data_IF_504263932715
#
_entry.id   IF_504263932715
#
_cell.length_a   1.000
_cell.length_b   1.000
_cell.length_c   1.000
_cell.angle_alpha   90.00
_cell.angle_beta   90.00
_cell.angle_gamma   90.00
#
_symmetry.space_group_name_H-M   'P 1'
#
loop_
_entity.id
_entity.type
_entity.pdbx_description
1 polymer ?
#
# COMPACT_ATOMS: atom_id res chain seq x y z
N UNK A 1 21.78 8.76 10.89
CA UNK A 1 20.76 10.00 11.56
C UNK A 1 20.21 10.28 10.45
N UNK A 2 18.91 10.41 10.48
CA UNK A 2 18.02 10.43 9.37
C UNK A 2 17.65 11.82 8.37
N UNK A 3 18.27 12.05 7.36
CA UNK A 3 18.30 12.69 6.55
C UNK A 3 17.19 13.60 5.50
N UNK A 4 17.01 14.65 5.92
CA UNK A 4 15.82 15.08 4.96
C UNK A 4 17.02 16.01 4.04
N UNK A 5 16.54 16.38 2.69
CA UNK A 5 16.64 17.32 1.39
C UNK A 5 15.75 18.22 1.41
N UNK A 6 15.53 19.34 1.50
CA UNK A 6 14.70 20.57 1.36
C UNK A 6 15.01 21.13 -0.04
N UNK A 7 14.21 21.71 -1.11
CA UNK A 7 14.62 21.88 -2.32
C UNK A 7 13.25 22.66 -2.64
N UNK A 8 13.91 24.70 -2.39
CA UNK A 8 13.01 25.53 -2.24
C UNK A 8 13.46 26.71 -2.93
N UNK A 9 13.02 27.26 -4.12
CA UNK A 9 13.50 28.55 -4.21
C UNK A 9 13.81 29.79 -3.37
N UNK A 10 12.08 29.97 -2.71
CA UNK A 10 12.18 30.96 -2.02
C UNK A 10 13.11 31.04 -0.25
N UNK A 11 13.34 32.08 -0.27
CA UNK A 11 14.99 31.47 0.81
C UNK A 11 14.21 31.59 2.16
N UNK A 12 13.26 32.30 2.45
CA UNK A 12 12.61 32.32 3.53
C UNK A 12 11.65 31.19 4.30
N UNK A 13 10.94 30.43 3.24
CA UNK A 13 10.52 29.23 2.95
C UNK A 13 11.62 28.16 3.48
N UNK A 14 12.27 27.73 2.56
CA UNK A 14 13.75 27.51 2.69
C UNK A 14 14.00 26.86 4.38
N UNK A 15 14.46 28.13 4.78
CA UNK A 15 15.15 28.86 5.96
C UNK A 15 13.58 28.19 7.48
N UNK A 16 12.70 28.38 7.11
CA UNK A 16 11.67 27.96 7.89
C UNK A 16 11.28 26.00 7.81
N UNK A 17 11.52 25.74 6.62
CA UNK A 17 11.02 24.10 6.57
C UNK A 17 12.71 23.22 7.62
N UNK A 18 13.73 23.88 7.01
CA UNK A 18 15.04 23.98 7.63
C UNK A 18 15.24 23.61 9.00
N UNK A 19 14.30 24.64 9.76
CA UNK A 19 14.48 25.17 11.15
C UNK A 19 13.77 23.68 11.92
N UNK A 20 12.59 23.47 11.03
CA UNK A 20 11.12 22.87 11.45
C UNK A 20 12.15 21.41 11.48
N UNK A 21 12.58 20.48 10.34
CA UNK A 21 13.69 19.55 10.35
C UNK A 21 14.33 19.50 11.97
N UNK A 22 15.61 20.41 11.67
CA UNK A 22 16.01 20.32 12.69
C UNK A 22 15.51 20.25 14.24
N UNK A 23 14.05 20.93 14.38
CA UNK A 23 13.80 20.81 15.50
C UNK A 23 13.51 19.01 15.99
N UNK A 24 13.51 18.31 15.01
CA UNK A 24 12.40 17.24 14.73
C UNK A 24 13.78 15.75 14.82
N UNK A 25 14.81 16.82 15.30
CA UNK A 25 16.37 15.90 15.11
C UNK A 25 16.66 15.76 13.94
N UNK A 26 16.52 16.05 12.82
CA UNK A 26 16.88 15.34 11.26
C UNK A 26 17.85 16.08 10.80
N UNK A 27 19.12 15.49 10.59
CA UNK A 27 20.13 15.72 9.23
C UNK A 27 19.52 17.03 8.35
N UNK A 28 19.75 17.91 8.09
CA UNK A 28 18.98 18.44 6.76
C UNK A 28 20.19 19.49 6.10
N UNK A 29 19.81 19.17 4.61
CA UNK A 29 20.61 20.51 3.58
C UNK A 29 19.52 20.55 2.98
N UNK A 30 19.83 22.37 2.36
CA UNK A 30 19.11 22.13 1.29
C UNK A 30 19.55 22.75 0.14
N UNK A 31 18.52 22.80 -0.70
CA UNK A 31 18.88 23.52 -2.20
C UNK A 31 17.97 24.31 -2.50
N UNK A 32 18.24 25.53 -3.52
CA UNK A 32 17.59 26.61 -4.21
C UNK A 32 17.13 26.33 -5.24
N UNK A 33 17.45 25.00 -6.41
CA UNK A 33 17.72 24.56 -7.56
C UNK A 33 17.61 23.34 -7.64
N UNK A 34 17.36 22.39 -8.74
CA UNK A 34 17.20 21.38 -9.20
C UNK A 34 18.57 20.92 -8.96
N UNK A 35 19.39 21.53 -9.71
CA UNK A 35 20.77 20.88 -10.35
C UNK A 35 21.94 20.84 -8.92
N UNK A 36 21.18 21.76 -7.82
CA UNK A 36 22.12 21.80 -6.36
C UNK A 36 21.75 20.28 -5.79
N UNK A 37 20.51 20.20 -6.18
CA UNK A 37 19.51 19.34 -5.09
C UNK A 37 20.19 17.71 -5.77
N UNK A 38 20.39 17.53 -7.55
CA UNK A 38 20.95 16.70 -7.96
C UNK A 38 22.56 16.19 -7.58
N UNK A 39 22.83 17.59 -7.12
CA UNK A 39 24.68 16.95 -6.42
C UNK A 39 24.59 16.46 -5.05
N UNK A 40 23.62 17.03 -4.28
CA UNK A 40 23.86 16.49 -3.00
C UNK A 40 22.75 15.09 -2.95
N UNK A 41 21.92 14.90 -3.90
CA UNK A 41 21.56 13.33 -4.00
C UNK A 41 22.73 12.51 -4.18
N UNK A 42 23.54 12.71 -5.05
CA UNK A 42 24.42 11.54 -5.53
C UNK A 42 25.68 11.67 -4.62
N UNK A 43 25.90 12.69 -3.44
CA UNK A 43 26.86 12.47 -2.21
C UNK A 43 26.11 11.51 -1.35
N UNK A 44 25.09 12.12 -0.85
CA UNK A 44 24.51 11.42 0.23
C UNK A 44 22.95 11.51 -0.10
N UNK A 45 22.21 9.70 -0.43
CA UNK A 45 21.21 9.69 -0.83
C UNK A 45 20.26 10.06 0.59
N UNK A 46 19.10 10.61 0.79
CA UNK A 46 18.46 11.01 1.60
C UNK A 46 17.58 10.36 1.92
N UNK A 47 16.72 10.27 2.96
CA UNK A 47 15.69 9.57 3.53
C UNK A 47 13.99 10.15 3.25
N UNK A 48 14.09 11.51 3.46
CA UNK A 48 13.04 12.61 2.75
C UNK A 48 13.54 13.67 1.64
N UNK A 49 13.23 13.47 0.57
CA UNK A 49 12.77 14.84 -0.07
C UNK A 49 12.08 15.95 0.38
N UNK A 50 11.50 17.24 0.43
CA UNK A 50 10.82 17.67 0.23
C UNK A 50 11.08 18.82 -0.79
N UNK A 51 10.19 18.93 -1.82
CA UNK A 51 10.92 19.69 -3.24
C UNK A 51 9.67 20.51 -3.45
N UNK A 52 9.60 21.88 -3.92
CA UNK A 52 8.88 22.69 -4.50
C UNK A 52 8.72 22.06 -6.06
N UNK A 53 7.78 21.84 -6.39
CA UNK A 53 6.89 21.65 -8.34
C UNK A 53 7.60 22.48 -9.14
N UNK A 54 7.93 23.93 -8.89
CA UNK A 54 8.26 24.60 -10.00
C UNK A 54 9.26 25.22 -8.52
N UNK A 55 10.37 25.24 -9.36
CA UNK A 55 12.28 26.00 -9.39
C UNK A 55 12.84 26.14 -10.59
N UNK A 56 13.63 26.70 -9.85
CA UNK A 56 13.77 28.49 -11.72
C UNK A 56 14.68 27.22 -12.57
N UNK A 57 15.02 26.43 -12.45
CA UNK A 57 15.92 25.39 -13.24
C UNK A 57 15.00 24.16 -13.71
N UNK A 58 13.56 24.11 -13.15
CA UNK A 58 12.71 23.18 -13.83
C UNK A 58 11.87 22.43 -13.12
N UNK A 59 11.04 21.43 -13.60
CA UNK A 59 10.42 20.62 -12.74
C UNK A 59 10.53 19.65 -11.41
N UNK A 60 10.15 20.05 -10.22
CA UNK A 60 10.84 19.38 -9.07
C UNK A 60 10.37 17.71 -9.33
N UNK A 61 9.30 17.40 -9.94
CA UNK A 61 9.08 16.06 -10.79
C UNK A 61 10.15 15.48 -11.24
N UNK A 62 11.22 16.17 -11.57
CA UNK A 62 12.13 15.70 -12.56
C UNK A 62 13.40 14.99 -11.17
N UNK A 63 13.48 15.31 -10.59
CA UNK A 63 14.64 15.05 -9.47
C UNK A 63 14.35 13.66 -9.24
N UNK A 64 13.04 12.75 -9.52
CA UNK A 64 12.54 11.36 -9.37
C UNK A 64 13.70 10.37 -10.30
N UNK A 65 14.37 10.57 -11.32
CA UNK A 65 15.15 10.55 -12.00
C UNK A 65 16.37 10.96 -11.79
N UNK A 66 16.91 11.17 -10.69
CA UNK A 66 18.38 11.92 -9.99
C UNK A 66 17.93 10.59 -9.22
N UNK A 67 17.10 10.19 -8.57
CA UNK A 67 16.76 9.58 -7.07
C UNK A 67 17.42 7.67 -7.57
N UNK A 68 18.80 6.86 -6.76
CA UNK A 68 18.84 5.60 -7.07
C UNK A 68 17.47 4.40 -6.69
N UNK A 69 16.84 3.97 -8.43
CA UNK A 69 15.80 3.39 -7.74
C UNK A 69 16.02 2.45 -7.15
N UNK A 70 16.54 1.64 -6.04
CA UNK A 70 16.45 1.23 -4.72
C UNK A 70 17.06 2.07 -4.03
N UNK A 71 16.69 3.13 -3.54
CA UNK A 71 17.15 4.14 -2.73
C UNK A 71 15.53 4.52 -1.69
N UNK A 72 15.86 4.02 -0.28
CA UNK A 72 14.56 4.33 -0.01
C UNK A 72 14.78 5.75 0.84
N UNK A 73 14.34 6.55 0.09
CA UNK A 73 13.78 7.86 -0.02
C UNK A 73 12.63 8.05 -0.54
N UNK A 74 11.41 8.37 0.43
CA UNK A 74 10.28 9.65 0.18
C UNK A 74 10.24 10.56 -0.21
N UNK A 75 9.51 11.40 -1.27
CA UNK A 75 9.64 12.26 -2.06
C UNK A 75 7.75 13.19 -1.47
N UNK A 76 8.02 14.18 -1.28
CA UNK A 76 6.72 15.08 -0.99
C UNK A 76 7.30 16.16 -1.71
N UNK A 77 6.02 16.49 -2.68
CA UNK A 77 6.37 17.61 -3.24
C UNK A 77 5.35 18.66 -2.98
N UNK A 78 5.67 19.96 -2.91
CA UNK A 78 5.20 21.00 -2.21
C UNK A 78 4.62 22.19 -3.52
N UNK A 79 3.76 22.35 -3.92
CA UNK A 79 3.33 23.87 -5.25
C UNK A 79 2.68 25.26 -4.65
N UNK A 80 2.27 26.01 -4.79
CA UNK A 80 1.39 27.13 -5.07
C UNK A 80 0.54 27.24 -5.73
N UNK A 81 0.89 26.27 -7.11
CA UNK A 81 -0.13 26.36 -8.48
C UNK A 81 -1.00 24.61 -8.52
N UNK A 82 -1.38 23.90 -7.51
CA UNK A 82 -1.81 22.72 -7.61
C UNK A 82 -2.94 22.43 -9.04
N UNK A 83 -2.73 21.67 -9.44
CA UNK A 83 -3.78 21.18 -10.11
C UNK A 83 -4.28 19.44 -10.16
N UNK A 84 -5.05 19.25 -10.22
CA UNK A 84 -5.57 17.48 -10.70
C UNK A 84 -4.66 16.97 -11.43
N UNK A 85 -4.48 17.16 -12.63
CA UNK A 85 -3.18 16.76 -13.67
C UNK A 85 -2.18 16.73 -12.42
N UNK A 86 -1.43 17.73 -12.07
CA UNK A 86 -0.32 17.71 -11.54
C UNK A 86 -0.19 16.62 -10.34
N UNK A 87 -1.21 16.70 -9.50
CA UNK A 87 -1.58 15.93 -8.31
C UNK A 87 -0.92 14.29 -8.85
N UNK A 88 -2.15 13.87 -9.71
CA UNK A 88 -2.19 12.54 -10.08
C UNK A 88 -0.66 12.20 -11.13
N UNK A 89 0.22 13.06 -11.59
CA UNK A 89 1.19 13.03 -11.86
C UNK A 89 2.42 12.40 -11.06
N UNK A 90 2.27 13.24 -10.20
CA UNK A 90 3.01 13.29 -8.69
C UNK A 90 3.08 12.09 -8.01
N UNK A 91 1.69 11.19 -8.41
CA UNK A 91 1.69 10.21 -7.73
C UNK A 91 2.25 9.21 -8.50
N UNK A 92 1.62 8.76 -9.57
CA UNK A 92 2.17 7.73 -10.57
C UNK A 92 3.72 7.71 -11.08
N UNK A 93 4.32 8.96 -10.38
CA UNK A 93 6.04 9.14 -10.73
C UNK A 93 6.48 8.02 -9.26
N UNK A 94 5.43 8.37 -8.26
CA UNK A 94 6.06 7.56 -7.23
C UNK A 94 6.11 8.28 -5.70
N UNK A 95 5.77 10.09 -5.77
CA UNK A 95 6.20 10.90 -4.82
C UNK A 95 5.36 10.37 -3.53
N UNK A 96 5.22 10.60 -2.38
CA UNK A 96 5.00 10.23 -1.23
C UNK A 96 3.83 10.66 -0.20
N UNK A 97 4.03 12.04 -0.98
CA UNK A 97 2.64 13.25 -0.92
C UNK A 97 2.74 14.57 -1.55
N UNK A 98 1.97 15.17 -1.71
CA UNK A 98 1.72 16.12 -2.04
C UNK A 98 0.89 17.37 -1.18
N UNK A 99 1.64 18.76 -1.47
CA UNK A 99 1.10 19.60 -0.22
C UNK A 99 1.01 20.86 -1.25
N UNK A 100 -0.19 21.66 -0.49
CA UNK A 100 -0.26 23.05 -1.38
C UNK A 100 -0.13 24.01 -0.79
N UNK A 101 0.84 24.81 -0.84
CA UNK A 101 1.14 26.17 -0.30
C UNK A 101 -0.29 27.12 0.07
N UNK A 102 -0.38 27.67 0.94
CA UNK A 102 0.33 27.89 2.26
C UNK A 102 0.63 26.61 3.24
N UNK A 103 1.76 25.96 3.50
CA UNK A 103 1.94 25.07 3.90
C UNK A 103 1.44 24.64 5.86
N UNK A 104 0.48 23.69 5.53
CA UNK A 104 0.53 23.76 7.12
C UNK A 104 1.26 22.97 8.15
N UNK A 105 1.51 23.34 9.26
CA UNK A 105 2.33 23.23 10.04
C UNK A 105 2.44 21.99 10.67
N UNK A 106 1.40 21.74 11.04
CA UNK A 106 0.99 20.26 11.67
C UNK A 106 1.06 19.31 10.59
N UNK A 107 0.67 19.49 9.33
CA UNK A 107 1.17 18.38 8.32
C UNK A 107 2.58 18.40 8.07
N UNK A 108 3.47 19.30 8.34
CA UNK A 108 5.11 19.64 8.04
C UNK A 108 5.13 18.29 9.43
N UNK A 109 5.57 19.14 10.51
CA UNK A 109 5.59 17.94 11.64
C UNK A 109 5.61 16.96 11.78
N UNK A 110 3.90 16.25 11.17
CA UNK A 110 3.61 14.97 10.84
C UNK A 110 4.62 13.94 9.68
N UNK A 111 4.84 15.15 8.69
CA UNK A 111 6.09 14.51 7.79
C UNK A 111 7.02 14.10 8.52
N UNK A 112 7.82 15.13 8.79
CA UNK A 112 9.16 15.19 9.61
C UNK A 112 9.41 14.14 11.25
N UNK A 113 8.56 13.79 11.92
CA UNK A 113 8.31 13.49 12.80
C UNK A 113 8.54 11.71 12.23
N UNK A 114 7.62 11.42 11.01
CA UNK A 114 7.60 9.81 10.71
C UNK A 114 8.82 9.57 9.93
N UNK A 115 10.08 10.21 9.34
CA UNK A 115 11.02 9.92 9.08
C UNK A 115 11.83 8.98 9.40
N UNK A 116 12.31 9.43 10.59
CA UNK A 116 12.97 8.13 11.83
C UNK A 116 12.44 6.94 11.68
N UNK A 117 11.08 6.95 12.02
CA UNK A 117 10.41 5.62 12.13
C UNK A 117 10.38 5.10 10.83
N UNK A 118 10.20 5.59 9.49
CA UNK A 118 10.79 4.66 8.44
C UNK A 118 11.40 4.47 8.15
N UNK A 119 12.70 5.32 8.58
CA UNK A 119 14.20 4.91 8.68
C UNK A 119 14.58 3.83 9.24
N UNK A 120 14.15 3.44 10.23
CA UNK A 120 14.48 2.27 11.28
C UNK A 120 13.63 0.97 10.65
N UNK A 121 12.18 1.17 10.36
CA UNK A 121 11.62 0.36 9.64
C UNK A 121 12.34 -0.09 8.33
N UNK A 122 12.89 0.66 7.96
CA UNK A 122 13.73 0.38 6.76
C UNK A 122 14.53 -0.13 7.07
N UNK A 123 15.57 -0.05 7.56
CA UNK A 123 17.02 -0.67 8.17
C UNK A 123 16.96 -1.89 8.66
N UNK A 124 15.67 -2.07 9.44
CA UNK A 124 15.01 -3.33 9.98
C UNK A 124 14.63 -4.21 9.06
N UNK A 125 13.64 -3.51 7.58
CA UNK A 125 13.35 -4.18 6.51
C UNK A 125 14.29 -4.75 5.38
N UNK A 126 15.14 -3.69 5.38
CA UNK A 126 17.24 -3.91 4.38
C UNK A 126 17.74 -5.13 5.14
N UNK A 127 17.84 -5.24 6.67
CA UNK A 127 18.69 -6.17 7.27
C UNK A 127 17.89 -7.32 7.18
N UNK A 128 16.62 -7.58 7.60
CA UNK A 128 15.72 -8.56 6.97
C UNK A 128 15.82 -8.62 5.67
N UNK A 129 15.76 -8.13 4.73
CA UNK A 129 15.88 -8.20 3.11
C UNK A 129 17.14 -8.85 2.97
N UNK A 130 18.25 -8.15 3.52
CA UNK A 130 19.96 -8.75 3.15
C UNK A 130 19.90 -9.84 3.43
N UNK A 131 19.45 -10.34 5.03
CA UNK A 131 19.56 -11.54 5.21
C UNK A 131 18.51 -12.76 4.67
N UNK A 132 17.39 -12.25 3.95
CA UNK A 132 16.91 -12.84 2.91
C UNK A 132 16.97 -13.24 2.06
N UNK A 133 17.53 -11.93 1.28
CA UNK A 133 18.38 -12.07 0.17
C UNK A 133 19.44 -13.23 -0.21
N UNK A 134 19.96 -13.30 1.13
CA UNK A 134 20.75 -14.65 1.22
C UNK A 134 20.41 -15.72 1.09
N UNK A 135 19.22 -15.88 1.53
CA UNK A 135 18.69 -17.39 1.47
C UNK A 135 17.19 -17.50 0.37
N UNK A 136 17.17 -16.64 -0.62
CA UNK A 136 16.06 -16.20 -1.14
C UNK A 136 14.68 -16.44 -0.69
N UNK A 137 14.54 -15.85 0.44
CA UNK A 137 13.08 -15.46 0.87
C UNK A 137 12.23 -14.30 0.85
N UNK A 138 11.17 -14.32 0.79
CA UNK A 138 10.31 -13.09 0.24
C UNK A 138 8.82 -12.94 1.21
N UNK A 139 9.05 -12.87 2.35
CA UNK A 139 7.97 -13.46 3.53
C UNK A 139 7.82 -14.79 3.71
N UNK A 140 6.54 -15.38 2.91
CA UNK A 140 6.30 -16.63 3.02
C UNK A 140 7.16 -17.36 1.56
N UNK A 141 7.87 -16.61 0.35
CA UNK A 141 7.85 -17.41 -0.52
C UNK A 141 9.07 -17.52 -0.72
N UNK A 142 9.46 -18.38 -1.95
CA UNK A 142 11.30 -18.57 -1.87
C UNK A 142 11.69 -18.68 -3.60
N UNK A 143 12.50 -17.82 -3.72
CA UNK A 143 12.92 -17.64 -5.09
C UNK A 143 13.81 -16.36 -5.24
N UNK A 144 15.12 -16.49 -5.87
CA UNK A 144 16.18 -15.40 -6.83
C UNK A 144 15.99 -15.26 -8.13
N UNK A 145 15.37 -15.92 -8.69
CA UNK A 145 15.33 -15.05 -10.07
C UNK A 145 14.66 -13.83 -10.36
N UNK A 146 15.03 -12.89 -11.50
CA UNK A 146 14.65 -12.38 -11.86
C UNK A 146 12.97 -11.55 -12.35
N UNK A 147 12.36 -12.54 -12.55
CA UNK A 147 11.14 -12.68 -12.39
C UNK A 147 10.40 -12.55 -11.08
N UNK A 148 10.99 -13.67 -10.03
CA UNK A 148 10.51 -13.58 -8.83
C UNK A 148 11.00 -12.36 -7.97
N UNK A 149 11.65 -11.78 -8.47
CA UNK A 149 11.93 -10.16 -7.93
C UNK A 149 11.07 -9.35 -8.26
N UNK A 150 10.04 -9.26 -9.75
CA UNK A 150 9.82 -8.60 -10.23
C UNK A 150 8.11 -8.65 -9.41
N UNK A 151 7.74 -10.09 -9.03
CA UNK A 151 6.80 -10.18 -8.31
C UNK A 151 6.89 -9.75 -6.62
N UNK A 152 7.34 -10.04 -6.18
CA UNK A 152 7.88 -9.34 -5.03
C UNK A 152 8.03 -7.72 -4.67
N UNK A 153 8.54 -7.14 -5.89
CA UNK A 153 8.46 -5.79 -5.91
C UNK A 153 7.18 -5.08 -6.19
N UNK A 154 6.23 -5.72 -6.94
CA UNK A 154 4.97 -6.01 -7.20
C UNK A 154 4.30 -5.77 -5.90
N UNK A 155 4.22 -6.90 -4.93
CA UNK A 155 3.88 -7.74 -3.91
C UNK A 155 4.20 -6.39 -3.11
N UNK A 156 5.18 -5.74 -2.34
CA UNK A 156 5.90 -4.68 -1.66
C UNK A 156 4.83 -3.75 -2.23
N UNK A 157 4.71 -3.28 -3.36
CA UNK A 157 4.16 -1.85 -3.54
C UNK A 157 2.77 -2.16 -3.39
N UNK A 158 1.83 -3.33 -3.45
CA UNK A 158 0.56 -3.13 -3.38
C UNK A 158 0.17 -3.86 -1.93
N UNK A 159 0.67 -4.42 -1.05
CA UNK A 159 0.30 -4.77 -0.02
C UNK A 159 0.03 -3.24 1.15
N UNK A 160 0.73 -2.48 1.11
CA UNK A 160 0.56 -1.07 1.43
C UNK A 160 -0.84 -0.21 0.96
N UNK A 161 -1.45 -1.05 0.22
CA UNK A 161 -2.61 -0.07 -0.42
C UNK A 161 -3.73 -1.17 0.32
N UNK A 162 -5.26 -0.78 0.50
CA UNK A 162 -6.48 -0.92 0.31
C UNK A 162 -7.04 -1.80 -0.60
N UNK A 163 -6.18 -1.92 -1.80
CA UNK A 163 -7.24 -2.25 -3.26
C UNK A 163 -7.06 -3.64 -3.71
N UNK A 164 -7.87 -4.20 -3.92
CA UNK A 164 -8.47 -5.47 -4.48
C UNK A 164 -6.99 -6.40 -4.86
N UNK A 165 -6.52 -7.47 -5.17
CA UNK A 165 -5.96 -8.22 -6.14
C UNK A 165 -5.93 -9.44 -6.57
N UNK A 166 -5.78 -9.60 -7.52
CA UNK A 166 -5.60 -10.26 -8.60
C UNK A 166 -4.19 -11.06 -8.79
N UNK A 167 -4.19 -12.56 -8.02
CA UNK A 167 -3.25 -13.40 -8.63
C UNK A 167 -3.45 -14.25 -9.62
N UNK A 168 -2.51 -14.44 -10.76
CA UNK A 168 -2.70 -15.18 -12.12
C UNK A 168 -1.46 -16.15 -11.98
N UNK A 169 -1.46 -17.18 -12.26
CA UNK A 169 -0.53 -18.46 -12.34
C UNK A 169 -0.72 -19.62 -12.54
N UNK A 170 -0.16 -20.35 -13.51
CA UNK A 170 -0.77 -22.14 -13.18
C UNK A 170 -0.60 -22.72 -11.76
N UNK A 171 -1.66 -23.36 -11.71
CA UNK A 171 -1.68 -24.53 -10.72
C UNK A 171 -0.43 -25.03 -9.60
N UNK A 172 -0.25 -24.66 -8.52
CA UNK A 172 1.04 -24.98 -7.53
C UNK A 172 2.15 -24.11 -7.72
N UNK A 173 2.26 -22.95 -8.36
CA UNK A 173 2.70 -22.09 -8.78
C UNK A 173 3.00 -20.82 -7.10
N UNK A 174 2.33 -20.82 -6.58
CA UNK A 174 2.74 -20.85 -4.89
C UNK A 174 1.88 -19.27 -4.90
N UNK A 175 0.65 -19.02 -5.14
CA UNK A 175 -0.69 -18.26 -5.39
C UNK A 175 -0.72 -17.24 -4.08
N UNK A 176 -0.80 -18.76 -3.18
CA UNK A 176 -1.78 -18.50 -1.75
C UNK A 176 -0.27 -18.05 -0.81
N UNK A 177 0.76 -18.31 -1.18
CA UNK A 177 1.81 -17.52 -0.55
C UNK A 177 1.95 -16.45 -0.86
N UNK A 178 1.30 -15.84 -1.62
CA UNK A 178 1.51 -14.47 -2.55
C UNK A 178 0.50 -13.82 -1.14
N UNK A 179 -0.53 -14.68 -1.37
CA UNK A 179 -1.80 -13.92 -0.88
C UNK A 179 -1.47 -13.25 1.09
N UNK A 180 -1.32 -14.16 1.45
CA UNK A 180 -0.32 -14.80 2.61
C UNK A 180 0.66 -13.56 2.93
N UNK A 181 1.92 -13.70 1.99
CA UNK A 181 2.41 -12.65 1.82
C UNK A 181 1.84 -11.10 1.98
N UNK A 182 1.09 -11.25 0.94
CA UNK A 182 0.45 -9.30 0.80
C UNK A 182 -0.23 -9.04 2.29
N UNK A 183 -1.16 -10.10 2.75
CA UNK A 183 -1.56 -9.97 3.85
C UNK A 183 -0.40 -9.39 5.27
N UNK A 184 0.24 -10.34 5.25
CA UNK A 184 1.30 -10.09 6.51
C UNK A 184 2.26 -9.17 6.28
N UNK A 185 2.00 -8.33 4.88
CA UNK A 185 2.72 -6.89 4.60
C UNK A 185 1.93 -5.91 4.80
N UNK A 186 0.95 -5.55 4.89
CA UNK A 186 -0.38 -4.66 4.67
C UNK A 186 -0.62 -4.14 6.32
N UNK A 187 -1.47 -3.64 5.73
CA UNK A 187 -1.87 -2.39 7.01
C UNK A 187 -3.23 -3.61 7.75
N UNK A 188 -3.20 -4.43 7.34
CA UNK A 188 -4.52 -5.44 7.84
C UNK A 188 -3.51 -6.61 8.40
N UNK A 189 -2.47 -6.65 8.66
CA UNK A 189 -1.67 -7.66 9.44
C UNK A 189 -2.00 -8.45 10.82
N UNK A 190 -2.96 -7.50 11.21
CA UNK A 190 -3.38 -7.86 12.52
C UNK A 190 -4.50 -8.64 12.87
N UNK A 191 -5.38 -8.69 11.90
CA UNK A 191 -6.51 -9.27 11.34
C UNK A 191 -6.51 -10.33 10.73
N UNK A 192 -7.95 -10.91 10.58
CA UNK A 192 -7.97 -12.22 9.83
C UNK A 192 -7.47 -12.54 9.15
N UNK A 193 -6.88 -13.69 8.45
CA UNK A 193 -6.51 -14.02 6.76
C UNK A 193 -7.46 -15.54 6.86
N UNK A 194 -8.53 -15.07 6.15
CA UNK A 194 -9.25 -16.69 5.49
C UNK A 194 -9.08 -16.73 3.42
N UNK A 195 -8.25 -18.17 3.92
CA UNK A 195 -8.23 -18.16 2.15
C UNK A 195 -9.56 -19.59 2.40
N UNK A 196 -9.96 -19.25 1.05
CA UNK A 196 -11.05 -20.19 0.32
C UNK A 196 -10.61 -20.70 -0.77
N UNK A 197 -10.97 -22.19 -1.19
CA UNK A 197 -10.68 -22.50 -2.83
C UNK A 197 -12.38 -22.07 -3.01
N UNK A 198 -12.46 -21.87 -3.62
CA UNK A 198 -14.42 -21.18 -4.38
C UNK A 198 -14.52 -23.10 -4.95
N UNK A 199 -13.69 -24.08 -5.76
CA UNK A 199 -13.91 -25.04 -6.53
C UNK A 199 -14.06 -25.93 -5.40
N UNK A 200 -13.80 -26.10 -3.96
CA UNK A 200 -13.88 -27.21 -3.33
C UNK A 200 -15.05 -26.85 -2.03
N UNK A 201 -15.75 -25.83 -2.79
CA UNK A 201 -17.11 -25.81 -1.59
C UNK A 201 -18.69 -25.99 -3.04
N UNK A 202 -19.07 -26.95 -2.53
CA UNK A 202 -20.13 -27.50 -3.18
C UNK A 202 -21.27 -26.10 -3.45
N UNK A 203 -21.55 -26.17 -4.97
CA UNK A 203 -21.99 -24.66 -5.89
C UNK A 203 -23.74 -24.09 -4.78
N UNK A 204 -24.09 -25.55 -4.26
CA UNK A 204 -25.45 -24.95 -3.32
C UNK A 204 -25.33 -24.40 -2.29
N UNK A 205 -23.94 -24.44 -1.67
CA UNK A 205 -23.59 -23.76 -0.27
C UNK A 205 -22.82 -22.86 -0.30
N UNK A 206 -21.80 -22.25 -1.88
CA UNK A 206 -21.34 -21.42 -1.68
C UNK A 206 -21.83 -20.12 -1.11
N UNK A 207 -23.16 -19.58 -1.89
CA UNK A 207 -23.55 -18.27 -0.82
C UNK A 207 -23.91 -18.41 0.24
N UNK A 208 -23.94 -19.35 1.07
CA UNK A 208 -24.43 -19.93 2.78
C UNK A 208 -23.17 -19.35 3.16
N UNK A 209 -22.15 -20.04 2.30
CA UNK A 209 -20.36 -20.05 3.53
C UNK A 209 -19.97 -18.86 3.52
N UNK A 210 -20.33 -17.91 1.92
CA UNK A 210 -19.48 -16.90 1.53
C UNK A 210 -19.90 -15.82 2.45
N UNK A 211 -21.46 -15.45 2.22
CA UNK A 211 -22.48 -14.47 2.32
C UNK A 211 -23.39 -14.37 4.32
N UNK A 212 -23.23 -15.86 4.38
CA UNK A 212 -23.71 -16.19 5.53
C UNK A 212 -25.45 -16.27 5.46
N UNK A 213 -26.31 -16.99 6.43
CA UNK A 213 -27.63 -17.41 6.54
C UNK A 213 -27.89 -16.88 7.65
N UNK A 214 -29.75 -16.82 7.95
CA UNK A 214 -30.71 -16.99 8.67
C UNK A 214 -30.99 -17.88 8.95
N UNK A 215 -31.19 -18.54 10.40
CA UNK A 215 -31.97 -19.32 10.49
C UNK A 215 -33.71 -19.83 9.66
N UNK A 216 -33.40 -20.78 9.32
CA UNK A 216 -34.73 -21.31 8.43
C UNK A 216 -34.56 -20.42 6.87
N UNK A 217 -33.73 -19.99 6.52
CA UNK A 217 -33.32 -19.38 5.49
C UNK A 217 -33.58 -20.25 3.85
N UNK A 218 -33.10 -21.65 4.26
CA UNK A 218 -33.77 -23.32 3.18
C UNK A 218 -33.45 -24.26 3.98
N UNK A 219 -33.95 -25.30 3.65
CA UNK A 219 -34.17 -26.72 4.03
C UNK A 219 -32.54 -26.92 4.76
N UNK A 220 -32.71 -27.32 6.02
CA UNK A 220 -31.28 -28.03 6.62
C UNK A 220 -30.97 -26.16 7.48
N UNK A 221 -31.28 -25.21 7.01
CA UNK A 221 -30.78 -23.74 7.83
C UNK A 221 -31.74 -23.95 9.49
N UNK A 222 -30.54 -24.70 10.11
CA UNK A 222 -31.39 -24.94 11.73
C UNK A 222 -30.92 -23.90 12.37
N UNK A 223 -29.85 -23.28 12.45
CA UNK A 223 -28.66 -22.38 12.97
C UNK A 223 -28.75 -20.84 11.83
N UNK A 224 -28.40 -19.81 12.68
CA UNK A 224 -27.96 -18.87 11.90
C UNK A 224 -26.25 -18.86 11.41
N UNK A 225 -25.64 -18.75 10.64
CA UNK A 225 -24.07 -18.73 10.15
C UNK A 225 -24.04 -17.85 9.54
N UNK A 226 -22.40 -17.59 10.19
CA UNK A 226 -21.97 -16.24 9.81
C UNK A 226 -21.04 -16.29 8.85
N UNK A 227 -21.09 -16.41 7.17
CA UNK A 227 -20.41 -16.16 6.09
C UNK A 227 -18.90 -15.53 6.59
N UNK A 228 -18.35 -16.08 5.35
CA UNK A 228 -16.66 -15.87 5.42
C UNK A 228 -16.16 -14.04 5.20
N UNK A 229 -17.25 -13.59 4.55
CA UNK A 229 -16.81 -12.37 4.40
C UNK A 229 -17.28 -11.61 5.87
N UNK A 230 -18.17 -11.54 6.84
CA UNK A 230 -18.16 -11.37 8.36
C UNK A 230 -16.86 -12.14 9.53
N UNK A 231 -16.95 -13.35 8.94
CA UNK A 231 -15.52 -13.57 9.58
C UNK A 231 -14.02 -13.06 9.45
N UNK A 232 -14.27 -12.59 8.09
CA UNK A 232 -13.12 -11.09 7.88
C UNK A 232 -12.59 -10.36 7.51
N UNK A 233 -13.95 -9.84 8.71
CA UNK A 233 -14.38 -8.48 8.86
C UNK A 233 -12.69 -7.68 9.29
N UNK A 234 -12.50 -6.48 9.26
CA UNK A 234 -11.15 -5.79 8.96
C UNK A 234 -9.52 -6.78 9.21
N UNK A 235 -9.86 -7.78 8.00
CA UNK A 235 -8.61 -8.55 7.54
C UNK A 235 -8.59 -8.22 6.23
N UNK A 236 -8.05 -9.93 5.82
CA UNK A 236 -8.40 -10.21 4.16
C UNK A 236 -9.13 -11.24 3.72
N UNK A 237 -9.81 -11.76 2.47
CA UNK A 237 -10.47 -13.09 2.36
C UNK A 237 -9.65 -13.14 0.95
N UNK A 238 -8.79 -14.44 0.53
CA UNK A 238 -8.19 -14.35 -0.78
C UNK A 238 -9.25 -16.13 -1.07
N UNK A 239 -9.22 -15.73 -2.27
CA UNK A 239 -10.25 -16.38 -3.03
C UNK A 239 -9.85 -17.17 -4.09
N UNK A 240 -9.10 -18.63 -3.81
CA UNK A 240 -8.28 -19.14 -4.53
C UNK A 240 -9.64 -20.03 -6.04
N UNK A 241 -9.35 -20.13 -7.03
CA UNK A 241 -9.79 -20.38 -7.65
C UNK A 241 -11.35 -19.72 -8.04
N UNK A 242 -11.10 -18.43 -7.68
CA UNK A 242 -12.54 -17.64 -8.21
C UNK A 242 -12.95 -17.59 -9.53
N UNK A 243 -12.71 -18.28 -10.60
CA UNK A 243 -13.12 -18.93 -11.68
C UNK A 243 -14.41 -19.64 -11.87
N UNK A 244 -14.34 -20.76 -10.57
CA UNK A 244 -15.13 -21.97 -10.40
C UNK A 244 -16.27 -21.14 -9.20
N UNK A 245 -16.24 -19.72 -9.29
CA UNK A 245 -17.34 -19.26 -8.37
C UNK A 245 -18.74 -19.10 -8.96
N UNK A 246 -19.66 -19.50 -8.46
CA UNK A 246 -21.42 -20.31 -9.43
C UNK A 246 -21.45 -18.32 -9.98
N UNK A 247 -22.05 -18.14 -11.04
CA UNK A 247 -22.78 -16.76 -11.69
C UNK A 247 -23.68 -15.86 -10.48
N UNK A 248 -24.54 -16.57 -9.74
CA UNK A 248 -25.25 -16.01 -8.95
C UNK A 248 -24.36 -15.46 -7.76
N UNK A 249 -23.18 -15.93 -7.11
CA UNK A 249 -22.51 -15.76 -6.20
C UNK A 249 -21.34 -14.28 -6.42
N UNK A 250 -21.37 -14.46 -8.13
CA UNK A 250 -20.22 -13.10 -8.44
C UNK A 250 -20.88 -12.02 -8.68
N UNK A 251 -22.70 -11.73 -8.78
CA UNK A 251 -23.46 -10.44 -8.44
C UNK A 251 -23.03 -10.33 -7.05
N UNK A 252 -23.50 -11.30 -6.12
CA UNK A 252 -23.01 -11.11 -5.00
C UNK A 252 -22.18 -10.08 -4.21
N UNK A 253 -21.00 -10.96 -4.76
CA UNK A 253 -19.26 -10.13 -4.66
C UNK A 253 -19.35 -8.81 -5.07
N UNK A 254 -19.99 -8.77 -6.66
CA UNK A 254 -19.48 -7.37 -7.07
C UNK A 254 -20.25 -6.54 -5.93
N UNK A 255 -21.45 -6.72 -5.59
CA UNK A 255 -22.18 -5.73 -4.29
C UNK A 255 -21.25 -5.48 -3.53
N UNK A 256 -20.60 -6.51 -2.69
CA UNK A 256 -19.69 -6.21 -1.35
C UNK A 256 -18.31 -5.43 -2.10
N UNK A 257 -17.94 -5.88 -3.18
CA UNK A 257 -16.62 -5.15 -3.29
C UNK A 257 -17.27 -3.18 -3.38
N UNK A 258 -18.44 -3.08 -4.25
CA UNK A 258 -18.74 -1.44 -4.69
C UNK A 258 -19.39 -1.20 -3.81
N UNK A 259 -19.75 -1.78 -2.02
CA UNK A 259 -20.44 -1.60 -1.47
C UNK A 259 -19.95 -1.11 -0.10
N UNK A 260 -18.97 -2.15 0.31
CA UNK A 260 -18.63 -2.89 1.49
C UNK A 260 -19.67 -3.40 2.23
N UNK A 261 -21.06 -3.96 1.52
CA UNK A 261 -21.94 -4.59 2.27
C UNK A 261 -22.32 -5.79 1.90
N UNK A 262 -23.16 -6.60 2.95
CA UNK A 262 -23.91 -8.08 2.23
C UNK A 262 -24.94 -7.86 3.21
N UNK A 263 -25.79 -9.18 2.40
CA UNK A 263 -27.19 -9.44 3.14
C UNK A 263 -26.90 -11.28 3.20
N UNK A 264 -27.45 -11.53 4.61
CA UNK A 264 -27.34 -13.73 4.54
C UNK A 264 -28.18 -13.47 3.58
N UNK A 265 -28.71 -14.74 3.23
CA UNK A 265 -29.35 -15.97 2.71
C UNK A 265 -30.40 -15.29 3.81
N UNK A 266 -31.90 -15.30 3.19
CA UNK A 266 -33.19 -15.48 3.50
C UNK A 266 -33.37 -14.19 5.02
N UNK A 267 -32.19 -13.11 4.55
CA UNK A 267 -32.59 -12.01 5.37
C UNK A 267 -32.93 -10.47 4.66
N UNK A 268 -33.05 -9.68 5.03
CA UNK A 268 -33.32 -8.32 4.28
C UNK A 268 -32.51 -6.73 4.62
N UNK A 269 -31.45 -7.50 6.40
CA UNK A 269 -30.51 -6.63 7.00
C UNK A 269 -29.17 -6.85 6.10
N UNK A 270 -28.92 -5.27 5.82
CA UNK A 270 -27.29 -4.95 5.26
C UNK A 270 -26.93 -4.83 6.37
N UNK A 271 -25.35 -5.78 6.31
CA UNK A 271 -24.43 -5.84 7.04
C UNK A 271 -22.85 -5.35 6.65
N UNK A 272 -22.52 -4.15 7.47
CA UNK A 272 -21.30 -3.22 6.80
C UNK A 272 -20.55 -4.48 7.32
N UNK A 273 -19.13 -4.17 5.94
CA UNK A 273 -18.28 -5.00 6.40
C UNK A 273 -17.17 -4.85 5.72
N UNK A 274 -16.09 -4.42 6.09
CA UNK A 274 -14.23 -4.08 6.03
C UNK A 274 -13.44 -5.36 5.55
N UNK A 275 -13.38 -5.50 4.58
CA UNK A 275 -12.68 -6.89 3.43
C UNK A 275 -11.89 -6.61 2.41
N UNK A 276 -10.33 -6.40 2.46
CA UNK A 276 -9.68 -6.78 1.63
C UNK A 276 -9.68 -8.01 1.04
N UNK A 277 -9.86 -7.77 -0.71
CA UNK A 277 -10.20 -9.02 -1.07
C UNK A 277 -8.63 -9.72 -1.70
N UNK A 278 -8.26 -10.47 -2.08
CA UNK A 278 -7.20 -11.27 -2.77
C UNK A 278 -7.90 -12.71 -3.73
N UNK A 279 -7.37 -12.59 -4.88
CA UNK A 279 -7.83 -13.81 -5.53
C UNK A 279 -7.42 -14.33 -7.19
#
# INVERSE_FOLDING_TARGET
MPYVLIVEDDADTRTMLATLARTQQLACDTAATLEEARTLVSTHTPDLVLCDLVLPDGNGMDLFDALPKRAHCEIVLTTGHASLETAIDALRRGATDYLVKPLNMQRLNSIFARVPRTTALHEEIAELRSELQRLGRFGRMLGSSPAMQAVYDAIGRVARTEASVLLTGESGTGKELAAQTIHDLSLRRRGPFLAINCGAIAANLVESEMFGHDRGSFTGAERQHKGFFERADGGTLFLDEITEMPLESQVKLLRVLETGRLTRLGSTREIDVDVRIVA
#
